data_IF_976428468123
#
_entry.id   IF_976428468123
#
_cell.length_a   1.000
_cell.length_b   1.000
_cell.length_c   1.000
_cell.angle_alpha   90.00
_cell.angle_beta   90.00
_cell.angle_gamma   90.00
#
_symmetry.space_group_name_H-M   'P 1'
#
loop_
_entity.id
_entity.type
_entity.pdbx_description
1 polymer ?
#
# COMPACT_ATOMS: atom_id res chain seq x y z
N UNK A 1 -17.43 8.75 -3.89
CA UNK A 1 -16.36 7.67 -3.65
C UNK A 1 -15.28 7.28 -4.73
N UNK A 2 -13.93 6.71 -4.85
CA UNK A 2 -13.96 6.23 -5.85
C UNK A 2 -13.89 4.64 -6.08
N UNK A 3 -14.55 3.72 -7.07
CA UNK A 3 -13.87 2.50 -6.84
C UNK A 3 -12.67 1.93 -6.49
N UNK A 4 -12.23 0.83 -6.26
CA UNK A 4 -10.83 0.59 -6.30
C UNK A 4 -11.00 0.00 -7.78
N UNK A 5 -9.60 0.01 -8.44
CA UNK A 5 -9.44 -0.60 -9.57
C UNK A 5 -8.03 -1.43 -9.25
N UNK A 6 -8.53 -2.76 -10.45
CA UNK A 6 -7.65 -3.83 -10.54
C UNK A 6 -6.18 -3.39 -11.14
N UNK A 7 -4.90 -3.42 -10.42
CA UNK A 7 -3.60 -3.08 -11.38
C UNK A 7 -2.64 -4.10 -10.97
N UNK A 8 -2.13 -4.68 -12.06
CA UNK A 8 -0.88 -5.55 -11.45
C UNK A 8 0.12 -5.33 -10.26
N UNK A 9 0.25 -6.44 -9.74
CA UNK A 9 1.63 -5.56 -8.44
C UNK A 9 2.69 -5.22 -8.93
N UNK A 10 3.17 -6.30 -9.96
CA UNK A 10 4.65 -5.62 -11.17
C UNK A 10 4.15 -3.90 -11.78
N UNK A 11 3.56 -3.47 -11.46
CA UNK A 11 3.51 -2.06 -12.38
C UNK A 11 3.70 -1.33 -11.30
N UNK A 12 3.14 -1.68 -9.90
CA UNK A 12 3.19 -1.01 -8.84
C UNK A 12 5.03 -0.05 -8.52
N UNK A 13 5.11 0.52 -8.12
CA UNK A 13 6.67 1.58 -7.90
C UNK A 13 6.27 2.21 -6.45
N UNK A 14 7.21 0.96 -5.51
CA UNK A 14 7.30 1.11 -4.32
C UNK A 14 8.32 3.17 -4.40
N UNK A 15 7.99 3.94 -3.10
CA UNK A 15 8.38 5.01 -2.91
C UNK A 15 10.08 4.79 -2.36
N UNK A 16 11.24 5.07 -3.18
CA UNK A 16 12.25 4.52 -2.89
C UNK A 16 13.27 4.81 -1.77
N UNK A 17 12.16 5.10 -0.92
CA UNK A 17 13.10 5.76 0.44
C UNK A 17 12.13 4.93 1.51
N UNK A 18 12.26 3.56 1.59
CA UNK A 18 12.06 2.71 2.82
C UNK A 18 12.97 2.02 3.34
N UNK A 19 14.15 2.08 3.80
CA UNK A 19 15.20 1.64 4.60
C UNK A 19 14.83 0.70 5.18
N UNK A 20 13.55 0.51 6.57
CA UNK A 20 13.07 -0.57 6.98
C UNK A 20 12.74 -1.84 6.43
N UNK A 21 13.25 -3.02 6.83
CA UNK A 21 13.04 -4.08 6.66
C UNK A 21 12.43 -4.32 7.55
N UNK A 22 10.77 -4.87 7.13
CA UNK A 22 9.83 -5.05 8.29
C UNK A 22 9.16 -6.29 7.48
N UNK A 23 10.33 -7.38 7.54
CA UNK A 23 10.12 -9.01 7.24
C UNK A 23 9.12 -9.35 8.02
N UNK A 24 9.08 -9.07 9.57
CA UNK A 24 7.80 -9.64 10.33
C UNK A 24 6.60 -9.06 10.44
N UNK A 25 6.48 -7.73 9.73
CA UNK A 25 4.97 -6.63 10.07
C UNK A 25 4.68 -7.26 8.43
N UNK A 26 5.44 -7.75 7.46
CA UNK A 26 5.20 -8.25 5.68
C UNK A 26 4.24 -9.50 6.35
N UNK A 27 5.60 -10.30 7.16
CA UNK A 27 4.28 -11.76 7.34
C UNK A 27 3.23 -11.73 8.27
N UNK A 28 2.51 -11.00 9.48
CA UNK A 28 1.78 -10.80 9.73
C UNK A 28 0.69 -9.64 8.87
N UNK A 29 1.12 -8.62 7.94
CA UNK A 29 0.12 -8.61 6.64
C UNK A 29 -0.13 -9.88 5.71
N UNK A 30 0.26 -10.63 5.48
CA UNK A 30 0.23 -11.51 4.39
C UNK A 30 -0.38 -12.66 4.84
N UNK A 31 -0.03 -13.03 6.26
CA UNK A 31 -1.14 -13.67 6.71
C UNK A 31 -2.88 -13.23 7.06
N UNK A 32 -2.95 -11.96 7.29
CA UNK A 32 -4.16 -11.39 7.15
C UNK A 32 -5.24 -11.33 5.63
N UNK A 33 -3.81 -11.40 4.73
CA UNK A 33 -4.31 -11.37 3.39
C UNK A 33 -4.70 -12.80 2.97
N UNK A 34 -4.05 -13.63 3.75
CA UNK A 34 -4.30 -14.71 3.68
C UNK A 34 -5.51 -15.48 3.50
N UNK A 35 -5.72 -14.99 5.08
CA UNK A 35 -7.09 -15.61 5.89
C UNK A 35 -8.63 -14.50 5.56
N UNK A 36 -8.35 -13.52 5.35
CA UNK A 36 -9.45 -12.55 4.81
C UNK A 36 -9.32 -12.14 3.30
N UNK A 37 -8.28 -12.47 2.59
CA UNK A 37 -8.70 -11.76 1.53
C UNK A 37 -8.05 -10.14 1.63
N UNK A 38 -7.27 -9.65 0.00
CA UNK A 38 -6.85 -8.38 0.11
C UNK A 38 -8.32 -7.38 0.04
N UNK A 39 -8.45 -6.63 1.55
CA UNK A 39 -9.56 -5.96 1.87
C UNK A 39 -9.46 -4.40 1.98
N UNK A 40 -8.10 -4.43 1.85
CA UNK A 40 -7.91 -2.89 2.18
C UNK A 40 -6.97 -2.00 1.10
N UNK A 41 -7.31 -2.00 -0.19
CA UNK A 41 -6.83 -0.78 -1.46
C UNK A 41 -5.84 -0.35 -0.78
N UNK A 42 -4.64 -0.31 -2.01
CA UNK A 42 -3.17 0.32 -2.14
C UNK A 42 -3.59 1.72 -2.26
N UNK A 43 -3.11 2.98 -2.02
CA UNK A 43 -3.51 4.41 -2.39
C UNK A 43 -2.06 4.40 -3.41
N UNK A 44 -2.13 5.04 -4.44
CA UNK A 44 -1.34 5.45 -5.66
C UNK A 44 -2.12 5.80 -6.62
N UNK A 45 -0.82 6.63 -7.03
CA UNK A 45 -1.03 8.31 -8.35
C UNK A 45 -0.79 7.27 -9.42
N UNK A 46 -1.56 7.99 -10.69
CA UNK A 46 -1.82 7.33 -12.08
C UNK A 46 -0.21 6.86 -12.15
N UNK A 47 1.15 7.82 -12.34
CA UNK A 47 1.96 7.30 -12.67
C UNK A 47 2.60 6.09 -11.64
N UNK A 48 1.83 5.33 -10.96
CA UNK A 48 1.97 4.00 -10.07
C UNK A 48 3.08 4.02 -8.97
N UNK A 49 2.83 5.31 -8.74
CA UNK A 49 3.58 5.61 -7.41
C UNK A 49 3.08 5.26 -6.04
N UNK A 50 3.30 4.37 -5.27
CA UNK A 50 2.58 3.94 -4.15
C UNK A 50 2.43 5.24 -3.27
N UNK A 51 1.29 5.82 -2.64
CA UNK A 51 1.08 6.42 -1.61
C UNK A 51 1.48 5.98 -0.53
N UNK A 52 0.40 4.76 -0.07
CA UNK A 52 0.09 4.22 1.09
C UNK A 52 0.01 2.87 0.47
N UNK A 53 -0.21 1.82 1.51
CA UNK A 53 0.04 0.52 1.68
C UNK A 53 1.64 -0.46 0.71
N UNK A 54 2.69 -0.14 1.62
CA UNK A 54 3.76 -0.71 1.41
C UNK A 54 3.63 -2.24 1.67
N UNK A 55 3.78 -2.02 2.86
CA UNK A 55 3.41 -3.48 3.65
C UNK A 55 2.50 -4.51 2.88
N UNK A 56 1.19 -3.81 2.26
CA UNK A 56 0.17 -4.25 1.78
C UNK A 56 0.85 -4.99 0.24
N UNK A 57 1.58 -4.18 -0.20
CA UNK A 57 2.49 -4.33 -1.46
C UNK A 57 3.65 -5.65 -1.52
N UNK A 58 4.23 -5.59 -0.47
CA UNK A 58 4.98 -6.37 -0.37
C UNK A 58 4.62 -7.83 0.19
N UNK A 59 3.15 -8.13 1.19
CA UNK A 59 2.55 -9.22 1.34
C UNK A 59 2.27 -9.70 -0.21
N UNK A 60 1.61 -8.94 -0.81
CA UNK A 60 1.14 -9.25 -2.72
C UNK A 60 2.37 -9.90 -3.04
N UNK A 61 3.53 -9.68 -2.69
CA UNK A 61 4.36 -10.07 -4.10
C UNK A 61 4.83 -11.18 -3.24
N UNK A 62 4.53 -11.32 -1.68
CA UNK A 62 5.38 -12.78 -1.28
C UNK A 62 4.48 -13.86 -1.11
N UNK A 63 3.43 -13.54 -1.72
CA UNK A 63 1.65 -14.38 -1.96
C UNK A 63 1.98 -14.50 -3.44
N UNK A 64 3.08 -14.17 -3.82
CA UNK A 64 2.41 -14.09 -5.44
C UNK A 64 0.84 -13.78 -6.07
N UNK A 65 0.78 -13.23 -5.45
CA UNK A 65 -0.92 -12.28 -6.01
C UNK A 65 -0.77 -10.88 -7.16
N UNK A 66 -1.51 -11.52 -8.46
CA UNK A 66 -0.61 -10.75 -9.68
C UNK A 66 -1.32 -9.70 -9.63
N UNK A 67 -2.66 -9.27 -9.02
CA UNK A 67 -3.56 -7.67 -9.34
C UNK A 67 -4.17 -7.44 -7.91
N UNK A 68 -3.97 -6.07 -7.43
CA UNK A 68 -4.34 -5.45 -6.17
C UNK A 68 -5.16 -4.39 -6.43
N UNK A 69 -6.35 -4.83 -5.18
CA UNK A 69 -7.33 -3.16 -5.87
C UNK A 69 -6.37 -2.15 -5.52
N UNK A 70 -6.22 -0.73 -6.32
CA UNK A 70 -6.07 0.37 -6.17
C UNK A 70 -6.87 1.63 -6.01
N UNK A 71 -6.83 2.53 -5.36
CA UNK A 71 -7.30 4.00 -4.94
C UNK A 71 -6.47 4.58 -5.96
N UNK A 72 -6.50 5.27 -6.69
CA UNK A 72 -6.11 6.89 -7.21
C UNK A 72 -5.97 7.55 -6.28
N UNK A 73 -5.16 8.33 -6.13
CA UNK A 73 -4.57 9.60 -5.22
C UNK A 73 -4.45 10.91 -5.87
N UNK A 74 -4.44 10.96 -7.06
CA UNK A 74 -4.28 12.35 -8.06
C UNK A 74 -4.93 13.48 -7.47
N UNK A 75 -5.88 13.45 -7.11
CA UNK A 75 -6.17 14.75 -5.96
C UNK A 75 -6.00 15.22 -5.25
N UNK A 76 -4.49 14.22 -4.51
CA UNK A 76 -3.69 15.09 -3.78
C UNK A 76 -2.42 15.46 -4.27
N UNK A 77 -2.30 16.81 -3.70
CA UNK A 77 -0.97 17.33 -4.15
C UNK A 77 0.32 16.77 -3.06
N UNK A 78 1.74 16.94 -3.65
CA UNK A 78 2.84 16.09 -3.24
C UNK A 78 2.91 16.50 -1.26
N UNK A 79 2.34 17.63 -0.84
CA UNK A 79 2.64 18.01 0.05
C UNK A 79 1.37 17.12 0.97
N UNK A 80 0.22 17.02 0.73
CA UNK A 80 -0.94 16.53 1.42
C UNK A 80 -0.26 15.09 1.21
N UNK A 81 0.27 14.65 0.27
CA UNK A 81 0.81 12.93 0.40
C UNK A 81 1.42 12.92 2.08
N UNK A 82 2.76 13.52 2.13
CA UNK A 82 3.53 13.74 3.07
C UNK A 82 3.09 13.83 4.13
N UNK A 83 1.99 14.71 4.40
CA UNK A 83 1.38 14.89 5.78
C UNK A 83 0.34 13.79 5.89
N UNK A 84 -0.47 12.82 5.35
CA UNK A 84 -0.71 12.36 4.89
C UNK A 84 -0.21 10.64 5.00
N UNK A 85 0.75 10.65 4.79
CA UNK A 85 1.74 8.97 5.44
C UNK A 85 2.16 9.26 6.69
N UNK A 86 2.73 10.85 7.28
CA UNK A 86 3.16 10.87 8.46
C UNK A 86 1.84 10.92 9.34
N UNK A 87 0.24 11.09 9.02
CA UNK A 87 -0.72 10.89 9.86
C UNK A 87 -1.36 9.46 9.57
N UNK A 88 -1.18 8.34 8.81
CA UNK A 88 -1.20 6.87 8.52
C UNK A 88 -0.26 6.56 10.24
N UNK A 89 1.11 6.32 9.87
CA UNK A 89 1.41 6.53 10.10
C UNK A 89 1.91 6.69 11.82
N UNK A 90 1.35 7.67 12.06
CA UNK A 90 0.92 7.94 13.32
C UNK A 90 -0.04 7.27 14.51
N UNK A 91 -0.89 7.02 13.51
CA UNK A 91 -2.15 6.46 13.92
C UNK A 91 -2.06 5.13 13.93
N UNK A 92 -1.04 4.33 13.57
CA UNK A 92 -0.65 3.29 13.27
C UNK A 92 0.56 2.88 15.15
N UNK A 93 1.08 3.78 14.70
CA UNK A 93 1.79 3.45 16.28
C UNK A 93 0.85 3.78 17.77
N UNK A 94 -0.19 4.32 17.47
CA UNK A 94 -1.09 5.01 18.76
C UNK A 94 -1.58 2.89 18.50
N UNK A 95 -1.88 2.66 18.00
CA UNK A 95 -2.69 1.30 17.99
C UNK A 95 -2.12 0.12 18.23
#
# INVERSE_FOLDING_TARGET
>A
MQQPEEWKVSDLIEYARNPRKNDHAVDKVAAAIREFGFRVPILAKSDKTVVDGHLRLKAAKKLGIETVPVILCDDMSEAQIKAFRISVNRVAELS
#
